data_IF_429473664346
#
_entry.id   IF_429473664346
#
_cell.length_a   1.000
_cell.length_b   1.000
_cell.length_c   1.000
_cell.angle_alpha   90.00
_cell.angle_beta   90.00
_cell.angle_gamma   90.00
#
_symmetry.space_group_name_H-M   'P 1'
#
loop_
_entity.id
_entity.type
_entity.pdbx_description
1 polymer ?
#
# COMPACT_ATOMS: atom_id res chain seq x y z
N UNK A 1 20.00 -0.62 -1.06
CA UNK A 1 18.85 -1.40 -1.45
C UNK A 1 18.18 -0.52 -2.79
N UNK A 2 17.92 -0.94 -3.93
CA UNK A 2 17.42 -0.78 -4.82
C UNK A 2 15.93 0.14 -5.04
N UNK A 3 15.61 1.16 -5.11
CA UNK A 3 14.82 1.96 -5.11
C UNK A 3 13.92 1.14 -6.94
N UNK A 4 12.90 1.03 -6.74
CA UNK A 4 11.97 0.64 -7.88
C UNK A 4 11.10 1.23 -8.13
N UNK A 5 10.45 2.35 -7.45
CA UNK A 5 9.24 3.76 -7.92
C UNK A 5 10.50 4.69 -7.55
N UNK A 6 11.06 5.27 -8.60
CA UNK A 6 12.00 6.92 -8.49
C UNK A 6 11.15 7.91 -8.73
N UNK A 7 10.43 8.26 -9.79
CA UNK A 7 9.14 9.09 -9.94
C UNK A 7 8.38 8.45 -9.72
N UNK A 8 6.82 9.49 -9.12
CA UNK A 8 5.83 9.00 -9.61
C UNK A 8 4.82 10.48 -9.64
N UNK A 9 4.16 10.89 -11.27
CA UNK A 9 3.62 11.94 -11.46
C UNK A 9 2.08 11.19 -11.54
N UNK A 10 1.20 12.17 -10.61
CA UNK A 10 -0.57 11.54 -11.05
C UNK A 10 -1.00 13.12 -11.25
N UNK A 11 -1.14 12.90 -12.93
CA UNK A 11 -1.50 13.71 -13.77
C UNK A 11 -3.17 13.95 -13.20
N UNK A 12 -3.85 12.93 -13.48
CA UNK A 12 -5.29 12.68 -13.18
C UNK A 12 -5.63 11.44 -12.10
N UNK A 13 -5.67 11.51 -10.96
CA UNK A 13 -6.39 9.96 -10.72
C UNK A 13 -6.85 10.71 -8.90
N UNK A 14 -8.31 10.35 -8.70
CA UNK A 14 -9.88 10.98 -8.03
C UNK A 14 -9.20 12.59 -7.71
N UNK A 15 -9.50 12.52 -7.09
CA UNK A 15 -9.56 14.22 -6.79
C UNK A 15 -8.15 14.89 -7.01
N UNK A 16 -6.44 14.16 -7.55
CA UNK A 16 -5.64 14.17 -6.97
C UNK A 16 -5.38 14.58 -8.62
N UNK A 17 -4.62 15.85 -8.77
CA UNK A 17 -4.01 16.09 -9.98
C UNK A 17 -2.97 17.28 -10.26
N UNK A 18 -1.79 17.15 -11.06
CA UNK A 18 -0.52 18.07 -11.07
C UNK A 18 -0.01 17.22 -10.05
N UNK A 19 0.03 16.63 -9.16
CA UNK A 19 1.32 16.28 -8.39
C UNK A 19 2.32 14.92 -8.83
N UNK A 20 3.28 15.88 -8.18
CA UNK A 20 4.87 14.69 -8.45
C UNK A 20 5.50 14.60 -7.18
N UNK A 21 6.11 13.24 -7.22
CA UNK A 21 7.06 13.25 -6.37
C UNK A 21 8.01 12.49 -6.83
N UNK A 22 9.40 13.26 -6.85
CA UNK A 22 10.12 13.39 -7.66
C UNK A 22 11.49 12.73 -6.72
N UNK A 23 12.54 11.93 -7.05
CA UNK A 23 13.56 11.49 -6.41
C UNK A 23 13.61 10.79 -5.46
N UNK A 24 12.13 9.50 -5.43
CA UNK A 24 11.94 8.72 -3.98
C UNK A 24 13.10 8.58 -3.77
N UNK A 25 13.19 7.85 -2.61
CA UNK A 25 14.32 6.84 -2.03
C UNK A 25 14.20 5.73 -1.45
N UNK A 26 14.98 4.97 -0.68
CA UNK A 26 14.59 3.68 -0.39
C UNK A 26 13.42 3.75 0.85
N UNK A 27 13.21 4.96 1.37
CA UNK A 27 12.08 5.16 2.50
C UNK A 27 12.07 6.66 1.86
N UNK A 28 10.85 6.64 1.46
CA UNK A 28 9.69 8.23 1.20
C UNK A 28 8.57 7.79 1.87
N UNK A 29 8.61 9.02 2.60
CA UNK A 29 7.58 9.41 3.68
C UNK A 29 6.27 10.78 3.04
N UNK A 30 5.30 10.58 2.81
CA UNK A 30 4.24 11.38 2.25
C UNK A 30 3.36 12.03 3.74
N UNK A 31 3.83 13.19 4.01
CA UNK A 31 3.17 13.99 5.04
C UNK A 31 2.55 14.96 4.80
N UNK A 32 1.07 14.84 5.48
CA UNK A 32 -0.02 16.31 5.47
C UNK A 32 -1.34 15.69 6.43
N UNK A 33 -2.12 17.05 6.43
CA UNK A 33 -3.30 16.71 7.31
C UNK A 33 -4.16 15.65 6.36
N UNK A 34 -5.08 15.51 6.98
CA UNK A 34 -6.41 14.58 6.77
C UNK A 34 -6.99 15.05 5.54
N UNK A 35 -6.97 14.17 4.57
CA UNK A 35 -8.05 14.47 3.08
C UNK A 35 -7.45 15.47 2.25
N UNK A 36 -5.53 15.46 2.13
CA UNK A 36 -4.95 16.28 1.81
C UNK A 36 -4.08 15.20 0.48
N UNK A 37 -4.35 13.88 -0.14
CA UNK A 37 -4.55 13.06 -1.03
C UNK A 37 -3.62 12.49 -1.13
N UNK A 38 -2.93 11.97 0.77
CA UNK A 38 -1.88 10.66 0.85
C UNK A 38 -2.38 9.07 0.74
N UNK A 39 -3.42 8.91 0.71
CA UNK A 39 -3.71 7.74 0.24
C UNK A 39 -3.89 7.35 -0.90
N UNK A 40 -4.43 8.40 -1.63
CA UNK A 40 -4.85 7.99 -3.39
C UNK A 40 -3.40 8.47 -3.80
N UNK A 41 -2.17 8.71 -3.68
CA UNK A 41 -1.09 8.53 -3.54
C UNK A 41 -0.40 7.26 -3.82
N UNK A 42 -0.68 6.48 -2.40
CA UNK A 42 -0.38 5.29 -2.19
C UNK A 42 -1.32 3.87 -3.19
N UNK A 43 -2.46 4.89 -3.30
CA UNK A 43 -3.24 3.71 -4.24
C UNK A 43 -2.97 3.80 -6.23
N UNK A 44 -2.68 4.87 -5.94
CA UNK A 44 -1.50 5.45 -7.55
C UNK A 44 -0.48 4.59 -7.73
N UNK A 45 0.70 4.86 -6.60
CA UNK A 45 1.78 3.92 -6.90
C UNK A 45 1.45 2.64 -7.19
N UNK A 46 0.64 1.71 -6.19
CA UNK A 46 -0.21 0.40 -6.76
C UNK A 46 -0.47 -0.25 -8.00
N UNK A 47 -0.86 0.90 -8.32
CA UNK A 47 -1.87 0.97 -9.78
C UNK A 47 -0.92 0.93 -10.74
N UNK A 48 0.03 1.67 -10.58
CA UNK A 48 1.52 2.12 -11.02
C UNK A 48 2.38 0.90 -11.68
N UNK A 49 2.51 0.35 -10.22
CA UNK A 49 3.28 -1.22 -10.25
C UNK A 49 2.69 -2.46 -11.12
N UNK A 50 1.31 -2.50 -10.54
CA UNK A 50 0.39 -3.75 -11.23
C UNK A 50 -0.99 -3.09 -12.12
N UNK A 51 -0.76 -2.03 -12.98
CA UNK A 51 -1.46 -1.62 -13.41
C UNK A 51 -2.85 -2.34 -14.25
N UNK A 52 -2.24 -3.84 -15.10
CA UNK A 52 -3.33 -4.22 -15.51
C UNK A 52 -3.82 -5.98 -14.40
N UNK A 53 -3.25 -5.39 -13.34
CA UNK A 53 -3.82 -6.67 -12.26
C UNK A 53 -4.84 -6.63 -11.78
N UNK A 54 -5.90 -6.93 -12.03
CA UNK A 54 -7.58 -6.48 -11.24
C UNK A 54 -7.25 -6.64 -9.52
N UNK A 55 -6.56 -7.81 -8.95
CA UNK A 55 -6.59 -7.76 -7.80
C UNK A 55 -5.60 -6.33 -7.41
N UNK A 56 -4.75 -6.03 -8.06
CA UNK A 56 -4.11 -4.44 -6.96
C UNK A 56 -5.46 -3.82 -7.17
N UNK A 57 -6.21 -3.14 -8.05
CA UNK A 57 -7.34 -2.47 -8.41
C UNK A 57 -8.52 -2.35 -7.33
N UNK A 58 -8.90 -4.16 -6.95
CA UNK A 58 -9.67 -4.35 -5.73
C UNK A 58 -9.08 -3.60 -4.43
N UNK A 59 -7.76 -4.09 -4.27
CA UNK A 59 -6.32 -3.72 -3.36
C UNK A 59 -7.13 -2.26 -2.92
N UNK A 60 -7.03 -1.77 -3.99
CA UNK A 60 -7.45 -0.24 -3.74
C UNK A 60 -8.55 0.44 -3.49
N UNK A 61 -9.34 -0.50 -3.57
CA UNK A 61 -10.90 -0.17 -3.52
C UNK A 61 -11.41 -0.78 -1.88
N UNK A 62 -10.92 -2.09 -1.57
CA UNK A 62 -10.84 -2.60 -0.07
C UNK A 62 -10.15 -2.10 1.17
N UNK A 63 -9.41 -1.16 0.77
CA UNK A 63 -8.50 -0.31 1.75
C UNK A 63 -9.06 0.77 2.15
N UNK A 64 -10.03 1.30 1.30
CA UNK A 64 -10.98 2.61 1.82
C UNK A 64 -12.08 2.08 2.84
N UNK A 65 -12.90 1.07 2.29
CA UNK A 65 -13.91 0.67 2.67
C UNK A 65 -14.31 -0.52 2.25
N UNK A 66 -14.16 -1.70 3.24
CA UNK A 66 -14.05 -3.41 2.99
C UNK A 66 -15.60 -3.30 2.53
N UNK A 67 -16.25 -2.29 3.09
CA UNK A 67 -17.61 -2.84 2.70
C UNK A 67 -18.24 -2.13 1.80
N UNK A 68 -17.66 -1.50 1.08
CA UNK A 68 -18.11 -0.74 -0.17
C UNK A 68 -18.56 -1.83 -1.35
N UNK A 69 -19.33 -1.65 -2.41
CA UNK A 69 -19.67 -2.09 -3.14
C UNK A 69 -18.75 -2.26 -4.12
N UNK A 70 -18.34 -3.48 -4.52
CA UNK A 70 -16.75 -3.03 -5.80
C UNK A 70 -16.96 -2.47 -6.73
N UNK A 71 -18.11 -1.84 -7.72
CA UNK A 71 -18.67 -1.61 -8.30
C UNK A 71 -18.39 0.23 -8.49
N UNK A 72 -18.51 0.35 -7.41
CA UNK A 72 -19.07 1.79 -6.58
C UNK A 72 -17.81 2.00 -5.98
N UNK A 73 -16.80 1.35 -5.20
CA UNK A 73 -15.07 1.37 -5.56
C UNK A 73 -14.20 1.82 -6.72
N UNK A 74 -14.64 0.73 -7.45
CA UNK A 74 -13.50 1.32 -8.85
C UNK A 74 -13.92 2.40 -9.93
N UNK A 75 -15.21 2.19 -9.66
CA UNK A 75 -15.94 3.77 -10.75
C UNK A 75 -15.47 5.38 -10.14
N UNK A 76 -15.06 5.21 -8.44
CA UNK A 76 -14.98 6.21 -7.95
C UNK A 76 -13.26 6.25 -7.93
N UNK A 77 -12.57 5.38 -8.25
CA UNK A 77 -11.12 5.83 -8.33
C UNK A 77 -10.76 6.75 -9.58
N UNK A 78 -11.61 7.12 -10.44
CA UNK A 78 -11.60 7.51 -11.81
C UNK A 78 -11.88 9.78 -11.53
N UNK A 79 -11.39 9.90 -11.82
CA UNK A 79 -11.30 11.73 -11.75
C UNK A 79 -12.90 12.15 -11.97
N UNK A 80 -13.57 13.09 -10.98
CA UNK A 80 -14.80 13.67 -11.16
C UNK A 80 -15.60 12.41 -10.79
N UNK A 81 -15.73 11.21 -10.82
CA UNK A 81 -16.27 10.17 -10.39
C UNK A 81 -18.02 10.57 -9.86
N UNK A 82 -19.11 10.72 -10.43
CA UNK A 82 -20.56 11.03 -10.01
C UNK A 82 -21.04 9.39 -9.44
N UNK A 83 -21.82 8.99 -8.88
CA UNK A 83 -23.02 7.88 -8.73
C UNK A 83 -23.16 7.65 -9.91
N UNK A 84 -22.71 6.49 -10.01
CA UNK A 84 -23.97 5.33 -11.31
C UNK A 84 -25.25 5.13 -11.21
N UNK A 85 -26.00 5.86 -12.18
CA UNK A 85 -27.34 5.45 -12.08
C UNK A 85 -27.85 4.72 -13.59
N UNK A 86 -27.93 3.50 -13.54
CA UNK A 86 -28.06 2.61 -14.19
C UNK A 86 -29.30 2.58 -15.12
N UNK A 87 -30.26 3.75 -14.64
CA UNK A 87 -31.41 3.81 -15.51
C UNK A 87 -31.12 5.15 -16.86
N UNK A 88 -29.90 5.93 -16.53
CA UNK A 88 -29.41 6.83 -17.27
C UNK A 88 -28.66 5.91 -18.72
N UNK A 89 -28.63 4.55 -18.74
CA UNK A 89 -27.48 3.95 -19.71
C UNK A 89 -26.16 3.86 -19.49
N UNK A 90 -25.52 3.20 -20.17
CA UNK A 90 -23.87 3.24 -19.96
C UNK A 90 -23.05 4.50 -19.89
N UNK A 91 -22.69 4.55 -18.66
CA UNK A 91 -21.73 5.91 -18.00
C UNK A 91 -20.52 5.56 -18.37
N UNK A 92 -19.52 6.51 -18.81
CA UNK A 92 -18.36 6.47 -18.76
C UNK A 92 -17.39 7.63 -17.89
N UNK A 93 -16.29 6.91 -17.54
CA UNK A 93 -15.41 8.23 -16.78
C UNK A 93 -14.21 8.77 -17.46
N UNK A 94 -14.26 9.76 -16.40
CA UNK A 94 -12.97 10.61 -17.19
C UNK A 94 -11.72 9.42 -16.93
N UNK A 95 -10.34 9.79 -17.49
CA UNK A 95 -8.99 8.98 -17.40
C UNK A 95 -8.28 9.47 -15.95
N UNK A 96 -8.13 8.24 -16.09
CA UNK A 96 -6.64 8.44 -15.01
C UNK A 96 -5.69 8.27 -16.18
N UNK A 97 -4.93 9.36 -15.49
CA UNK A 97 -3.48 9.31 -16.28
C UNK A 97 -2.03 9.62 -15.09
N UNK A 98 -1.49 8.32 -15.29
CA UNK A 98 -0.30 8.13 -14.34
C UNK A 98 1.35 8.43 -14.79
N UNK A 99 2.14 8.68 -14.74
CA UNK A 99 3.40 8.28 -14.92
C UNK A 99 4.12 8.06 -13.94
N UNK A 100 5.76 7.20 -14.16
CA UNK A 100 6.18 6.88 -13.12
C UNK A 100 8.12 6.47 -13.79
N UNK A 101 9.49 6.44 -13.46
CA UNK A 101 10.39 6.21 -13.77
C UNK A 101 10.62 4.86 -12.47
N UNK A 102 10.73 3.86 -13.05
CA UNK A 102 11.00 2.55 -12.83
C UNK A 102 12.49 1.93 -13.02
N UNK A 103 13.13 2.10 -11.85
CA UNK A 103 14.29 1.98 -12.29
C UNK A 103 15.08 2.70 -13.37
N UNK A 104 15.23 1.77 -14.44
CA UNK A 104 15.64 2.20 -16.30
C UNK A 104 14.51 2.37 -17.35
N UNK A 105 13.48 2.07 -16.43
CA UNK A 105 12.03 2.36 -17.55
C UNK A 105 11.13 3.55 -17.25
N UNK A 106 10.93 4.83 -18.07
CA UNK A 106 9.64 5.01 -17.50
C UNK A 106 8.21 4.37 -18.14
N UNK A 107 7.20 4.61 -17.24
CA UNK A 107 6.05 4.13 -17.41
C UNK A 107 4.83 4.93 -17.43
N UNK A 108 4.00 5.07 -18.41
CA UNK A 108 2.53 5.98 -18.33
C UNK A 108 1.54 4.89 -18.01
N UNK A 109 0.64 5.24 -17.71
CA UNK A 109 -0.30 4.62 -17.36
C UNK A 109 -1.87 5.29 -17.91
N UNK A 110 -2.70 4.78 -18.57
CA UNK A 110 -3.85 5.43 -18.67
C UNK A 110 -4.99 4.40 -18.67
N UNK A 111 -6.24 5.16 -17.93
CA UNK A 111 -7.27 3.97 -17.99
C UNK A 111 -8.66 4.88 -17.87
N UNK A 112 -9.59 4.44 -18.85
CA UNK A 112 -11.07 4.57 -18.35
C UNK A 112 -11.92 3.51 -17.61
N UNK A 113 -13.23 4.08 -17.63
CA UNK A 113 -14.06 2.64 -17.49
C UNK A 113 -15.42 3.71 -18.31
N UNK A 114 -16.56 2.08 -18.30
CA UNK A 114 -17.70 2.13 -18.63
C UNK A 114 -18.53 1.34 -17.60
N UNK A 115 -19.40 2.04 -17.37
CA UNK A 115 -20.05 1.41 -16.02
C UNK A 115 -21.56 1.08 -16.96
N UNK A 116 -22.25 -0.35 -16.92
CA UNK A 116 -23.55 -0.80 -17.38
C UNK A 116 -24.40 -1.44 -16.56
N UNK A 117 -25.49 -1.32 -16.67
CA UNK A 117 -26.01 -2.38 -16.20
C UNK A 117 -25.70 -4.12 -17.16
N UNK A 118 -25.87 -4.96 -16.71
CA UNK A 118 -25.76 -6.42 -17.56
C UNK A 118 -26.67 -7.38 -17.02
N UNK A 119 -27.40 -7.64 -18.21
CA UNK A 119 -28.79 -8.32 -18.45
C UNK A 119 -28.41 -9.46 -18.28
N UNK A 120 -28.82 -10.61 -17.22
CA UNK A 120 -28.86 -11.60 -16.97
C UNK A 120 -29.87 -12.53 -15.84
N UNK A 121 -29.78 -14.04 -16.29
CA UNK A 121 -30.77 -15.01 -15.27
C UNK A 121 -31.43 -14.03 -14.47
N UNK A 122 -31.79 -13.48 -13.29
CA UNK A 122 -32.55 -12.51 -12.10
C UNK A 122 -33.00 -11.39 -13.35
N UNK A 123 -34.02 -11.56 -12.24
CA UNK A 123 -34.55 -10.01 -12.56
C UNK A 123 -34.42 -8.80 -11.99
N UNK A 124 -33.91 -7.65 -13.02
CA UNK A 124 -33.03 -6.72 -12.56
C UNK A 124 -31.33 -7.05 -12.90
N UNK A 125 -30.76 -6.29 -13.82
CA UNK A 125 -29.56 -6.76 -14.42
C UNK A 125 -28.38 -6.04 -13.09
N UNK A 126 -27.56 -6.34 -13.39
CA UNK A 126 -26.48 -6.23 -12.51
C UNK A 126 -25.51 -5.12 -12.95
N UNK A 127 -25.19 -3.96 -12.53
CA UNK A 127 -24.09 -2.81 -12.44
C UNK A 127 -23.30 -3.58 -12.45
N UNK A 128 -22.13 -3.35 -13.53
CA UNK A 128 -20.68 -3.69 -13.91
C UNK A 128 -20.13 -2.85 -14.04
N UNK A 129 -18.80 -2.85 -14.03
CA UNK A 129 -17.76 -1.56 -14.53
C UNK A 129 -16.71 -2.70 -15.28
N UNK A 130 -16.32 -2.00 -16.49
CA UNK A 130 -15.47 -2.58 -17.56
C UNK A 130 -14.21 -1.32 -17.42
N UNK A 131 -13.05 -2.10 -16.88
CA UNK A 131 -11.46 -0.72 -16.83
C UNK A 131 -11.01 -0.96 -18.23
N UNK A 132 -10.38 -0.23 -18.93
CA UNK A 132 -9.38 -0.48 -20.00
C UNK A 132 -8.37 0.71 -19.73
N UNK A 133 -7.31 -0.21 -19.69
CA UNK A 133 -6.14 -0.15 -19.02
C UNK A 133 -5.24 -0.22 -20.28
N UNK A 134 -4.40 1.27 -20.74
CA UNK A 134 -3.33 1.09 -21.22
C UNK A 134 -1.79 1.70 -21.01
N UNK A 135 -0.79 0.60 -21.21
CA UNK A 135 0.35 1.18 -20.70
C UNK A 135 1.70 1.57 -21.70
N UNK A 136 2.22 2.77 -21.66
CA UNK A 136 2.71 3.10 -22.48
C UNK A 136 2.06 3.37 -24.02
N UNK A 137 0.64 3.60 -23.88
CA UNK A 137 0.04 3.66 -25.11
C UNK A 137 -0.29 2.25 -25.90
N UNK A 138 0.19 1.17 -25.21
CA UNK A 138 -0.13 0.28 -26.12
C UNK A 138 -1.77 -0.41 -26.11
N UNK A 139 -2.23 -1.18 -26.96
CA UNK A 139 -3.89 -1.42 -26.47
C UNK A 139 -4.15 -1.95 -25.24
N UNK A 140 -5.17 -1.51 -25.41
CA UNK A 140 -5.96 -1.09 -23.45
C UNK A 140 -6.45 -2.40 -23.51
N UNK A 141 -6.01 -3.34 -22.28
CA UNK A 141 -6.14 -4.28 -21.39
C UNK A 141 -7.57 -4.15 -20.77
N UNK A 142 -8.63 -4.81 -21.36
CA UNK A 142 -10.01 -4.63 -19.82
C UNK A 142 -10.04 -5.96 -18.93
N UNK A 143 -10.47 -4.98 -17.82
CA UNK A 143 -10.36 -5.54 -16.60
C UNK A 143 -12.22 -5.59 -16.32
N UNK A 144 -12.76 -6.47 -15.94
CA UNK A 144 -14.36 -6.38 -15.71
C UNK A 144 -14.43 -6.81 -14.41
N UNK A 145 -15.26 -5.75 -13.66
CA UNK A 145 -16.35 -5.99 -11.90
C UNK A 145 -17.57 -6.37 -11.79
N UNK A 146 -18.29 -6.95 -11.33
CA UNK A 146 -17.36 -7.70 -10.06
C UNK A 146 -16.33 -9.05 -10.63
N UNK A 147 -16.88 -9.63 -11.55
CA UNK A 147 -15.96 -10.64 -12.18
C UNK A 147 -14.48 -10.50 -12.51
N UNK A 148 -13.77 -10.85 -11.19
CA UNK A 148 -12.07 -10.77 -11.17
C UNK A 148 -11.49 -12.26 -12.06
N UNK A 149 -11.12 -11.87 -13.31
CA UNK A 149 -10.48 -12.92 -14.10
C UNK A 149 -8.88 -12.84 -13.98
N UNK A 150 -8.14 -13.90 -14.31
CA UNK A 150 -6.75 -13.19 -14.38
C UNK A 150 -6.56 -13.11 -15.73
N UNK A 151 -5.20 -11.52 -16.08
CA UNK A 151 -5.44 -11.55 -17.05
C UNK A 151 -3.53 -11.41 -18.15
N UNK A 152 -3.96 -11.93 -18.92
CA UNK A 152 -2.71 -12.70 -19.61
C UNK A 152 -1.97 -11.06 -20.18
N UNK A 153 -0.71 -10.52 -19.59
CA UNK A 153 -0.40 -9.32 -20.50
C UNK A 153 1.18 -9.44 -20.80
N UNK A 154 1.62 -8.74 -21.39
CA UNK A 154 3.32 -8.08 -21.58
C UNK A 154 3.57 -7.45 -20.69
N UNK A 155 2.94 -6.86 -20.27
CA UNK A 155 3.06 -5.09 -19.00
C UNK A 155 4.38 -6.09 -18.06
N UNK A 156 5.34 -5.92 -17.91
CA UNK A 156 6.31 -5.78 -16.36
C UNK A 156 5.37 -5.43 -15.00
N UNK A 157 5.32 -6.32 -14.54
CA UNK A 157 4.46 -5.94 -13.02
C UNK A 157 5.54 -6.07 -11.91
N UNK A 158 5.64 -5.55 -10.73
CA UNK A 158 6.66 -4.99 -9.39
C UNK A 158 5.37 -5.55 -8.34
N UNK A 159 6.69 -6.46 -7.43
CA UNK A 159 5.78 -6.82 -6.46
C UNK A 159 5.64 -5.54 -5.47
N UNK A 160 4.13 -5.50 -5.22
CA UNK A 160 3.75 -4.55 -4.42
C UNK A 160 2.80 -5.02 -3.05
N UNK A 161 2.69 -4.97 -2.16
CA UNK A 161 2.07 -5.15 -1.32
C UNK A 161 1.62 -3.93 0.06
N UNK A 162 0.70 -3.89 0.43
CA UNK A 162 0.19 -2.25 1.48
C UNK A 162 -0.12 -2.99 2.89
N UNK A 163 -0.05 -2.57 4.17
CA UNK A 163 -0.19 -2.80 4.96
C UNK A 163 -1.42 -1.25 5.34
N UNK A 164 -2.79 -1.71 5.85
CA UNK A 164 -3.47 -0.41 6.34
C UNK A 164 -3.35 -0.85 7.94
N UNK A 165 -4.13 0.87 8.26
CA UNK A 165 -4.31 0.89 10.09
C UNK A 165 -4.61 -0.64 10.51
N UNK A 166 -5.66 -1.63 10.00
CA UNK A 166 -6.54 -2.64 10.16
C UNK A 166 -6.41 -3.53 10.12
N UNK A 167 -4.82 -4.13 9.04
CA UNK A 167 -4.31 -5.04 8.81
C UNK A 167 -4.30 -5.83 9.64
N UNK A 168 -4.15 -5.48 10.62
CA UNK A 168 -3.38 -6.44 11.76
C UNK A 168 -4.68 -7.41 12.66
N UNK A 169 -5.69 -6.93 12.63
CA UNK A 169 -7.05 -7.34 13.46
C UNK A 169 -7.31 -8.33 12.65
N UNK A 170 -7.52 -8.97 11.37
CA UNK A 170 -7.78 -10.08 10.53
C UNK A 170 -6.67 -11.34 10.86
N UNK A 171 -7.58 -12.16 11.58
CA UNK A 171 -6.75 -14.03 11.71
C UNK A 171 -6.80 -14.25 10.29
N UNK A 172 -7.95 -14.24 9.47
CA UNK A 172 -7.90 -15.03 7.98
C UNK A 172 -6.44 -14.57 7.59
N UNK A 173 -6.73 -13.06 7.32
CA UNK A 173 -5.15 -12.39 6.35
C UNK A 173 -3.76 -12.91 6.76
N UNK A 174 -4.01 -13.12 8.08
CA UNK A 174 -2.30 -13.75 8.54
C UNK A 174 -2.59 -15.35 8.02
N UNK A 175 -3.33 -16.39 8.28
CA UNK A 175 -3.38 -16.74 7.63
C UNK A 175 -3.19 -17.52 6.08
N UNK A 176 -4.11 -16.32 4.97
CA UNK A 176 -3.47 -16.03 3.87
C UNK A 176 -2.07 -15.76 3.64
N UNK A 177 -1.96 -14.62 4.35
CA UNK A 177 -0.71 -14.07 4.02
C UNK A 177 0.96 -15.01 4.77
N UNK A 178 0.90 -15.91 5.12
CA UNK A 178 1.92 -17.20 5.89
C UNK A 178 1.64 -17.89 4.89
N UNK A 179 0.39 -18.39 4.56
CA UNK A 179 0.48 -19.45 3.38
C UNK A 179 0.90 -19.16 2.10
N UNK A 180 0.83 -18.16 1.72
CA UNK A 180 1.65 -17.39 0.44
C UNK A 180 2.90 -17.36 0.93
N UNK A 181 3.10 -17.18 2.08
CA UNK A 181 4.56 -16.85 1.94
C UNK A 181 5.22 -17.98 2.11
N UNK A 182 4.71 -19.38 2.86
CA UNK A 182 5.26 -20.98 2.91
C UNK A 182 4.98 -21.15 1.10
N UNK A 183 4.29 -20.97 0.82
CA UNK A 183 4.03 -21.48 -0.85
C UNK A 183 5.19 -20.84 -1.43
N UNK A 184 5.62 -20.07 -1.15
CA UNK A 184 7.03 -19.01 -2.03
C UNK A 184 8.13 -19.88 -1.58
N UNK A 185 8.33 -20.26 -0.38
CA UNK A 185 9.87 -20.68 0.04
C UNK A 185 10.37 -19.98 1.23
N UNK A 186 9.60 -18.86 1.88
CA UNK A 186 10.29 -18.09 2.39
C UNK A 186 9.53 -17.63 3.67
N UNK A 187 9.30 -18.91 4.78
CA UNK A 187 8.96 -19.51 6.02
C UNK A 187 10.20 -18.64 6.70
N UNK A 188 11.25 -19.09 6.08
CA UNK A 188 12.63 -19.10 7.06
C UNK A 188 12.46 -17.04 7.01
N UNK A 189 12.77 -16.39 6.17
CA UNK A 189 13.04 -14.95 5.81
C UNK A 189 11.64 -14.81 6.38
N UNK A 190 10.21 -14.95 6.81
CA UNK A 190 9.49 -14.06 7.45
C UNK A 190 9.77 -14.76 9.24
N UNK A 191 10.19 -15.75 9.68
CA UNK A 191 10.37 -16.15 11.28
C UNK A 191 11.65 -15.32 11.34
N UNK A 192 12.83 -14.79 10.45
CA UNK A 192 14.42 -14.05 10.50
C UNK A 192 13.35 -12.60 10.98
N UNK A 193 12.61 -12.14 9.60
CA UNK A 193 11.52 -10.62 9.85
C UNK A 193 10.72 -10.21 11.18
N UNK A 194 10.34 -11.70 11.68
CA UNK A 194 9.89 -11.28 13.15
C UNK A 194 10.68 -11.26 14.48
N UNK A 195 11.83 -11.99 14.04
CA UNK A 195 12.91 -12.05 15.03
C UNK A 195 13.90 -10.28 15.18
N UNK A 196 13.08 -9.76 13.96
CA UNK A 196 13.71 -8.02 13.89
C UNK A 196 12.63 -7.35 15.11
N UNK A 197 11.54 -7.62 15.19
CA UNK A 197 11.01 -7.13 16.46
C UNK A 197 10.36 -8.15 17.73
N UNK A 198 10.71 -9.49 17.53
CA UNK A 198 10.64 -10.31 19.07
C UNK A 198 11.57 -11.27 18.36
N UNK A 199 12.62 -11.46 19.30
CA UNK A 199 13.57 -12.24 19.13
C UNK A 199 13.37 -13.44 20.33
N UNK A 200 12.32 -13.45 21.12
CA UNK A 200 11.87 -14.55 21.26
C UNK A 200 11.09 -15.72 20.40
N UNK A 201 10.64 -14.77 18.88
CA UNK A 201 9.75 -15.69 18.20
C UNK A 201 10.71 -16.87 17.46
N UNK A 202 10.84 -17.96 17.41
CA UNK A 202 11.55 -19.03 16.70
C UNK A 202 10.53 -19.63 15.31
N UNK A 203 9.73 -19.53 15.44
CA UNK A 203 8.86 -20.25 14.08
C UNK A 203 7.44 -20.09 14.04
N UNK A 204 6.94 -19.66 12.89
CA UNK A 204 5.23 -19.58 13.04
C UNK A 204 4.50 -20.37 11.50
N UNK A 205 3.83 -20.93 12.05
CA UNK A 205 2.63 -22.14 11.70
C UNK A 205 1.42 -22.06 11.67
N UNK A 206 1.03 -22.19 10.22
CA UNK A 206 -0.82 -22.11 10.30
C UNK A 206 -1.09 -23.57 10.63
N UNK A 207 -2.00 -23.67 11.45
CA UNK A 207 -3.07 -24.64 11.98
C UNK A 207 -4.20 -25.03 11.75
N UNK A 208 -4.72 -25.90 11.06
CA UNK A 208 -6.48 -25.92 10.63
C UNK A 208 -6.90 -27.29 12.04
N UNK A 209 -7.60 -26.90 12.45
CA UNK A 209 -8.44 -27.65 13.67
C UNK A 209 -9.68 -27.28 13.54
N UNK A 210 -10.29 -28.36 13.57
CA UNK A 210 -12.39 -28.47 14.05
C UNK A 210 -12.99 -27.40 13.24
N UNK A 211 -12.00 -26.92 11.42
CA UNK A 211 -12.60 -26.02 10.94
C UNK A 211 -12.47 -24.56 11.20
N UNK A 212 -11.43 -24.43 11.96
CA UNK A 212 -10.77 -23.04 12.61
C UNK A 212 -9.17 -22.83 11.68
N UNK A 213 -8.77 -22.06 11.57
CA UNK A 213 -7.75 -21.52 10.51
C UNK A 213 -6.66 -20.60 11.46
N UNK A 214 -5.44 -20.63 12.03
CA UNK A 214 -5.09 -19.55 12.71
C UNK A 214 -3.70 -19.97 12.78
N UNK A 215 -2.85 -18.87 12.85
CA UNK A 215 -1.28 -19.05 12.80
C UNK A 215 -0.99 -18.97 14.18
N UNK A 216 -0.15 -20.00 14.85
CA UNK A 216 0.75 -20.06 15.94
C UNK A 216 2.09 -19.44 15.46
N UNK A 217 2.77 -19.02 16.62
CA UNK A 217 4.28 -18.83 16.76
C UNK A 217 4.46 -19.54 18.09
N UNK A 218 5.88 -20.60 17.71
CA UNK A 218 6.95 -20.73 18.65
C UNK A 218 7.63 -20.10 19.20
N UNK A 219 7.78 -19.83 20.56
CA UNK A 219 7.94 -18.74 21.32
C UNK A 219 8.83 -19.35 22.42
N UNK A 220 10.09 -18.93 22.99
CA UNK A 220 11.06 -18.74 23.92
C UNK A 220 10.49 -19.66 25.18
N UNK A 221 9.58 -18.21 25.31
CA UNK A 221 9.32 -17.97 27.14
C UNK A 221 7.95 -18.55 27.19
N UNK A 222 7.00 -18.85 26.24
CA UNK A 222 5.62 -19.23 26.11
C UNK A 222 5.23 -20.05 25.40
N UNK A 223 6.01 -21.32 24.69
CA UNK A 223 5.88 -22.44 24.04
C UNK A 223 5.62 -22.21 22.94
N UNK A 224 4.22 -22.45 22.12
CA UNK A 224 3.44 -22.78 21.07
C UNK A 224 2.30 -22.23 21.62
N UNK A 225 1.63 -21.03 20.53
CA UNK A 225 0.53 -20.10 21.34
C UNK A 225 0.30 -19.67 19.79
N UNK A 226 -1.56 -19.17 20.01
CA UNK A 226 -2.00 -18.68 18.95
C UNK A 226 -1.87 -17.27 18.83
N UNK A 227 -1.18 -16.70 17.74
CA UNK A 227 -0.77 -15.27 16.89
C UNK A 227 -2.23 -14.44 17.77
N UNK A 228 -3.48 -14.60 17.53
CA UNK A 228 -4.59 -13.83 18.34
C UNK A 228 -4.05 -13.79 19.52
N UNK A 229 -3.38 -14.73 20.66
CA UNK A 229 -3.67 -14.59 22.22
C UNK A 229 -2.39 -13.38 22.30
N UNK A 230 -1.69 -13.05 21.56
CA UNK A 230 -0.61 -11.60 21.45
C UNK A 230 -1.66 -10.23 21.52
N UNK A 231 -1.05 -9.52 22.10
CA UNK A 231 -1.17 -8.26 21.85
C UNK A 231 -1.27 -7.47 20.57
N UNK A 232 -2.02 -6.72 20.63
CA UNK A 232 -1.71 -5.34 19.00
C UNK A 232 -0.79 -5.55 18.51
N UNK A 233 0.53 -4.91 19.70
CA UNK A 233 2.09 -5.07 19.11
C UNK A 233 2.58 -6.30 18.31
N UNK A 234 2.38 -7.43 18.96
CA UNK A 234 3.06 -8.36 18.29
C UNK A 234 1.85 -9.00 16.97
N UNK A 235 1.10 -8.72 16.96
CA UNK A 235 0.23 -9.23 15.98
C UNK A 235 0.10 -8.10 14.95
N UNK A 236 0.69 -6.78 14.97
CA UNK A 236 0.89 -6.00 14.00
C UNK A 236 2.37 -6.22 13.79
N UNK A 237 3.56 -6.60 14.51
CA UNK A 237 4.98 -6.77 13.85
C UNK A 237 4.50 -8.17 13.18
N UNK A 238 3.62 -9.04 13.46
CA UNK A 238 3.49 -10.13 12.14
C UNK A 238 2.86 -9.40 11.09
N UNK A 239 1.94 -8.86 11.01
CA UNK A 239 1.26 -7.96 10.01
C UNK A 239 2.58 -7.43 9.02
N UNK A 240 3.30 -6.75 9.65
CA UNK A 240 4.72 -5.78 9.10
C UNK A 240 5.35 -7.14 8.36
N UNK A 241 6.25 -8.09 9.12
CA UNK A 241 6.79 -9.16 8.72
C UNK A 241 6.37 -10.09 7.57
N UNK A 242 5.14 -10.32 7.85
CA UNK A 242 4.42 -11.56 6.61
C UNK A 242 4.20 -10.59 5.44
N UNK A 243 4.13 -8.81 5.68
CA UNK A 243 3.62 -8.58 3.97
C UNK A 243 5.21 -8.17 3.62
N UNK A 244 6.23 -7.77 5.00
CA UNK A 244 7.64 -7.61 4.02
C UNK A 244 8.16 -8.47 3.06
N UNK A 245 8.09 -9.86 3.68
CA UNK A 245 8.51 -10.85 3.54
C UNK A 245 8.07 -11.56 1.57
N UNK A 246 6.59 -11.09 1.81
CA UNK A 246 5.89 -11.35 0.90
C UNK A 246 6.30 -9.79 -0.46
N UNK A 247 6.42 -8.81 -0.12
CA UNK A 247 7.03 -7.61 -0.56
C UNK A 247 9.04 -7.61 -1.14
N UNK A 248 9.47 -8.91 -0.21
CA UNK A 248 10.92 -8.78 -0.65
C UNK A 248 11.20 -8.17 -2.35
N UNK A 249 12.26 -7.56 -2.24
CA UNK A 249 12.74 -7.02 -3.42
C UNK A 249 11.71 -6.35 -4.74
N UNK A 250 10.68 -5.80 -3.85
CA UNK A 250 9.64 -4.94 -4.13
C UNK A 250 9.24 -3.71 -3.37
N UNK A 251 7.96 -3.52 -3.05
CA UNK A 251 7.73 -2.47 -2.74
C UNK A 251 6.62 -2.26 -1.55
N UNK A 252 6.82 -2.04 -0.24
CA UNK A 252 5.72 -2.19 0.46
C UNK A 252 5.22 -0.47 0.60
N UNK A 253 3.93 -0.41 0.65
CA UNK A 253 2.81 0.69 0.93
C UNK A 253 2.52 0.17 2.25
N UNK A 254 2.61 1.69 3.01
CA UNK A 254 1.94 1.50 4.57
C UNK A 254 1.39 3.03 4.80
N UNK A 255 -0.30 2.61 4.71
CA UNK A 255 -0.71 3.86 5.07
C UNK A 255 -1.25 3.76 6.70
N UNK A 256 -0.83 5.09 6.66
CA UNK A 256 -0.77 5.67 8.07
C UNK A 256 0.07 4.59 9.12
N UNK A 257 1.68 4.87 8.77
CA UNK A 257 3.19 4.22 9.46
C UNK A 257 2.70 4.26 11.03
N UNK A 258 2.22 5.00 11.23
CA UNK A 258 1.81 4.91 13.02
C UNK A 258 1.28 4.61 13.31
N UNK A 259 -0.28 4.10 12.51
CA UNK A 259 -1.15 3.12 12.84
C UNK A 259 -1.49 2.98 14.56
N UNK A 260 -2.38 2.17 14.64
CA UNK A 260 -2.05 1.67 16.49
C UNK A 260 -0.73 1.50 16.97
N UNK A 261 0.23 1.88 16.84
CA UNK A 261 1.59 2.03 17.65
C UNK A 261 1.54 3.32 18.89
N UNK A 262 1.77 3.13 19.94
CA UNK A 262 1.62 4.23 21.43
C UNK A 262 3.45 4.77 20.62
N UNK A 263 3.01 6.00 21.14
CA UNK A 263 4.32 6.79 20.75
C UNK A 263 5.31 6.70 21.21
N UNK A 264 5.30 6.29 22.46
CA UNK A 264 6.30 5.96 23.57
C UNK A 264 7.36 4.65 23.06
N UNK A 265 6.89 3.62 21.74
CA UNK A 265 7.99 2.97 20.83
C UNK A 265 7.61 3.60 19.77
N UNK A 266 7.47 4.14 18.71
CA UNK A 266 7.34 5.12 17.68
C UNK A 266 8.43 4.32 17.37
N UNK A 267 9.92 5.24 18.10
CA UNK A 267 10.95 5.03 16.86
C UNK A 267 11.63 3.70 17.07
N UNK A 268 11.13 2.71 18.22
CA UNK A 268 12.08 1.25 18.50
C UNK A 268 10.80 0.63 17.16
N UNK A 269 9.64 0.34 16.87
CA UNK A 269 9.02 -0.60 16.30
C UNK A 269 9.01 0.25 14.49
N UNK A 270 9.14 1.71 14.57
CA UNK A 270 10.31 2.09 13.00
C UNK A 270 11.42 1.53 12.57
N UNK A 271 12.00 1.79 13.87
CA UNK A 271 13.77 1.40 13.62
C UNK A 271 13.82 0.03 13.45
N UNK A 272 13.26 -0.84 13.57
CA UNK A 272 12.64 -2.44 13.64
C UNK A 272 12.53 -2.82 11.95
N UNK A 273 10.84 -1.92 11.60
CA UNK A 273 10.88 -1.61 10.39
C UNK A 273 11.75 -1.59 9.44
N UNK A 274 12.16 -0.37 9.46
CA UNK A 274 13.64 -0.03 8.19
C UNK A 274 14.40 -1.22 8.54
N UNK A 275 14.83 -1.84 9.52
CA UNK A 275 15.66 -2.31 9.61
C UNK A 275 15.25 -3.69 8.59
N UNK A 276 13.76 -4.47 8.92
CA UNK A 276 13.78 -5.23 8.39
C UNK A 276 13.47 -5.08 7.00
N UNK A 277 12.93 -3.72 6.01
CA UNK A 277 12.88 -3.71 4.83
C UNK A 277 14.25 -3.34 4.24
N UNK A 278 15.39 -3.29 5.16
CA UNK A 278 16.68 -3.18 4.50
C UNK A 278 17.36 -4.36 4.08
N UNK A 279 16.86 -5.46 5.54
CA UNK A 279 17.38 -7.17 5.14
C UNK A 279 16.67 -7.63 4.00
N UNK A 280 15.33 -7.68 3.73
CA UNK A 280 14.59 -7.75 3.04
C UNK A 280 14.69 -6.95 1.08
N UNK A 281 15.13 -6.04 1.07
CA UNK A 281 15.46 -5.31 0.21
C UNK A 281 14.43 -4.78 -0.30
N UNK A 282 13.31 -4.08 0.36
CA UNK A 282 12.00 -3.78 0.17
C UNK A 282 11.87 -2.12 0.09
N UNK A 283 11.65 -1.54 -0.69
CA UNK A 283 11.16 0.43 -0.90
C UNK A 283 9.76 0.17 0.01
N UNK A 284 9.77 1.26 1.07
CA UNK A 284 8.93 1.90 1.60
C UNK A 284 8.52 2.93 1.01
N UNK A 285 6.98 3.10 0.54
CA UNK A 285 6.34 4.37 0.48
C UNK A 285 5.24 4.22 1.43
N UNK A 286 5.58 5.25 2.29
CA UNK A 286 4.49 5.55 3.84
C UNK A 286 3.93 6.71 3.46
N UNK A 287 2.90 6.57 4.45
CA UNK A 287 1.60 8.06 4.48
C UNK A 287 1.84 8.55 6.19
N UNK A 288 1.60 9.27 6.74
CA UNK A 288 1.61 10.13 7.97
C UNK A 288 1.01 11.10 8.19
N UNK A 289 0.23 11.23 9.23
CA UNK A 289 -0.39 12.83 9.70
C UNK A 289 0.17 12.66 10.99
N UNK A 290 1.27 12.30 11.93
CA UNK A 290 1.81 12.16 12.74
C UNK A 290 3.14 13.11 12.61
N UNK A 291 3.76 13.78 13.54
CA UNK A 291 4.77 14.48 13.51
C UNK A 291 5.86 13.79 14.34
N UNK A 292 5.04 12.41 15.27
CA UNK A 292 5.67 12.29 16.26
C UNK A 292 6.46 10.84 15.16
N UNK A 293 5.79 10.48 14.40
CA UNK A 293 5.76 9.08 13.25
C UNK A 293 7.24 9.76 12.46
N UNK A 294 6.88 11.18 12.32
CA UNK A 294 8.13 11.77 11.36
C UNK A 294 9.60 11.73 12.12
N UNK A 295 9.33 12.16 13.31
CA UNK A 295 10.72 12.25 14.44
C UNK A 295 10.75 11.00 14.64
N UNK A 296 9.86 10.11 14.86
CA UNK A 296 10.64 8.46 14.81
C UNK A 296 11.30 8.11 13.85
N UNK A 297 10.99 8.46 12.62
CA UNK A 297 11.84 7.92 10.98
C UNK A 297 12.96 8.41 11.33
N UNK A 298 13.05 10.18 11.38
CA UNK A 298 13.85 10.30 11.43
C UNK A 298 15.08 10.44 12.45
N UNK A 299 14.65 10.06 13.49
CA UNK A 299 15.63 9.66 14.42
C UNK A 299 15.83 7.91 13.97
N UNK A 300 15.28 7.14 13.62
CA UNK A 300 15.70 5.82 13.23
C UNK A 300 16.61 6.07 12.06
N UNK A 301 16.87 6.33 11.18
CA UNK A 301 17.32 6.81 10.16
C UNK A 301 18.40 7.60 10.82
N UNK A 302 18.56 8.10 11.46
CA UNK A 302 20.41 8.34 12.29
C UNK A 302 20.65 7.53 13.17
N UNK A 303 19.83 6.85 13.65
CA UNK A 303 20.61 5.42 14.28
C UNK A 303 21.10 4.53 13.28
N UNK A 304 20.68 4.57 12.05
CA UNK A 304 21.32 3.42 11.15
C UNK A 304 22.26 3.76 10.16
N UNK A 305 22.78 5.50 10.41
CA UNK A 305 23.61 5.96 9.66
C UNK A 305 23.33 5.85 8.09
N UNK A 306 21.80 6.38 7.66
CA UNK A 306 21.72 6.19 6.20
C UNK A 306 20.54 7.20 5.60
N UNK A 307 21.43 8.40 5.99
CA UNK A 307 20.83 9.79 5.47
C UNK A 307 19.83 9.73 4.26
N UNK A 308 20.96 9.23 3.38
CA UNK A 308 20.49 9.31 1.94
C UNK A 308 19.14 8.47 1.50
N UNK A 309 18.59 7.56 2.59
CA UNK A 309 17.55 6.62 2.00
C UNK A 309 16.27 7.20 2.62
N UNK A 310 16.51 8.43 3.29
CA UNK A 310 15.47 9.03 3.60
C UNK A 310 14.44 10.41 2.76
N UNK A 311 13.28 10.34 2.06
CA UNK A 311 12.83 11.77 1.09
C UNK A 311 11.27 11.50 2.16
N UNK A 312 11.02 12.98 2.35
CA UNK A 312 9.76 13.83 2.75
C UNK A 312 8.66 14.40 1.52
N UNK A 313 8.01 13.87 1.31
CA UNK A 313 6.99 15.06 1.03
C UNK A 313 5.42 15.07 1.49
N UNK A 314 5.87 16.84 1.71
CA UNK A 314 4.83 17.57 2.29
C UNK A 314 3.64 17.55 1.31
N UNK A 315 2.43 17.22 1.51
CA UNK A 315 1.01 17.00 0.49
C UNK A 315 0.25 17.87 1.00
N UNK A 316 -0.31 18.77 0.72
CA UNK A 316 -1.82 19.57 0.59
C UNK A 316 -2.81 19.70 -0.80
N UNK A 317 -3.57 20.05 -0.10
CA UNK A 317 -5.01 20.87 -0.85
C UNK A 317 -5.35 21.61 -0.70
N UNK A 318 -5.03 23.16 -1.19
CA UNK A 318 -5.46 24.39 -1.42
C UNK A 318 -6.30 24.68 -2.46
N UNK A 319 -7.50 25.18 -2.34
CA UNK A 319 -8.49 25.73 -2.96
C UNK A 319 -9.04 24.89 -4.35
N UNK A 320 -8.94 23.57 -3.36
CA UNK A 320 -9.62 22.46 -4.60
C UNK A 320 -7.78 21.99 -5.42
N UNK A 321 -7.00 22.48 -5.33
CA UNK A 321 -5.28 21.76 -5.98
C UNK A 321 -4.88 21.23 -4.87
N UNK A 322 -3.89 20.05 -5.37
CA UNK A 322 -3.06 19.35 -4.74
C UNK A 322 -1.83 19.90 -4.79
N UNK A 323 -0.97 19.90 -4.03
CA UNK A 323 0.02 20.34 -4.08
C UNK A 323 1.37 19.04 -3.32
N UNK A 324 2.24 18.90 -3.95
CA UNK A 324 3.59 18.37 -3.25
C UNK A 324 5.06 18.92 -3.36
N UNK A 325 5.85 18.99 -2.13
CA UNK A 325 6.98 19.17 -1.69
C UNK A 325 7.57 18.55 -1.72
N UNK A 326 9.21 18.65 -1.99
CA UNK A 326 9.96 17.27 -1.68
C UNK A 326 10.70 18.27 -0.45
N UNK A 327 10.72 17.18 0.70
CA UNK A 327 12.26 17.86 1.62
C UNK A 327 12.93 16.32 1.59
N UNK A 328 14.46 16.38 0.76
CA UNK A 328 15.56 15.89 1.73
C UNK A 328 16.21 15.51 3.55
N UNK A 329 16.84 14.75 3.85
CA UNK A 329 17.03 14.36 5.16
C UNK A 329 17.46 15.63 6.32
N UNK A 330 18.22 16.55 5.24
CA UNK A 330 18.54 17.53 6.15
C UNK A 330 17.90 18.66 6.59
N UNK A 331 17.23 18.78 5.04
CA UNK A 331 15.84 19.88 5.17
C UNK A 331 14.70 19.53 6.21
N UNK A 332 14.27 17.92 5.99
CA UNK A 332 13.13 17.79 7.03
C UNK A 332 13.72 17.96 8.48
N UNK A 333 14.90 17.59 8.81
CA UNK A 333 15.53 17.93 10.06
C UNK A 333 15.38 18.84 10.91
N UNK A 334 15.64 19.78 9.94
CA UNK A 334 15.72 21.38 10.14
C UNK A 334 14.20 21.89 10.56
N UNK A 335 13.47 21.55 9.28
CA UNK A 335 11.96 22.27 9.55
C UNK A 335 11.27 21.38 11.12
N UNK A 336 11.94 20.14 11.44
CA UNK A 336 11.38 19.90 12.63
C UNK A 336 11.79 20.12 13.78
N UNK A 337 13.15 20.33 14.07
CA UNK A 337 13.66 21.00 14.90
C UNK A 337 13.44 22.81 15.10
N UNK A 338 13.01 23.50 13.87
CA UNK A 338 12.19 25.02 13.55
C UNK A 338 11.19 24.97 14.51
N UNK A 339 10.52 23.73 14.66
CA UNK A 339 8.88 23.63 15.36
C UNK A 339 7.68 23.90 14.51
N UNK A 340 8.16 23.95 13.08
CA UNK A 340 7.41 23.52 11.76
C UNK A 340 6.18 22.68 11.80
N UNK A 341 5.22 22.91 12.24
CA UNK A 341 3.72 21.77 11.68
C UNK A 341 3.68 21.85 10.35
N UNK A 342 4.20 20.47 9.53
CA UNK A 342 3.96 19.79 8.47
C UNK A 342 2.22 19.20 8.07
N UNK A 343 1.19 19.06 9.11
CA UNK A 343 0.37 18.86 8.75
C UNK A 343 -0.46 19.58 8.44
#
# INVERSE_FOLDING_TARGET
MTTVLQELSLNAYRGVSGVVLENLTPVSLVVGANNSGKSSILEAAGLMLRPPDPGQWVSAVRRRDADLALVDGIWSMFPGAEAVHPEDGPQRSSAIQLSATLGDRDRTVFATAQASEVTGVTDGGELAVRVYVSVNGDPAIELRFPGIKPVVHQVPVYRVFTVTPSSHYSTSLFVDQLSQVVDAGRKQLAVQLMGVFDSEVKDLDVIKSHGREAVRVTHASRGVVDLSSFGDGLRRAAALALTLTRASQGVLLIDEIESGIHHSVLRLVLGRLLKAAAAAQVQILATTHSLEAVDAIIGSIEDLGTSDSLSAFWVRRQDGKHEARRYDFAKICTLREGGLDIR
#
